data_IF_694501338902
#
_entry.id   IF_694501338902
#
_cell.length_a   1.000
_cell.length_b   1.000
_cell.length_c   1.000
_cell.angle_alpha   90.00
_cell.angle_beta   90.00
_cell.angle_gamma   90.00
#
_symmetry.space_group_name_H-M   'P 1'
#
loop_
_entity.id
_entity.type
_entity.pdbx_description
1 polymer ?
#
# COMPACT_ATOMS: atom_id res chain seq x y z
N UNK A 1 3.76 16.18 -1.05
CA UNK A 1 5.15 15.99 -0.80
C UNK A 1 5.21 14.19 -0.55
N UNK A 2 5.84 13.52 -0.77
CA UNK A 2 5.90 12.28 -0.48
C UNK A 2 6.25 12.21 1.59
N UNK A 3 6.19 11.69 2.15
CA UNK A 3 6.04 11.09 3.67
C UNK A 3 7.21 9.98 3.61
N UNK A 4 8.35 9.86 4.44
CA UNK A 4 9.25 8.91 4.67
C UNK A 4 8.33 8.14 5.75
N UNK A 5 8.84 6.95 5.55
CA UNK A 5 8.62 6.12 7.09
C UNK A 5 8.77 6.41 8.01
N UNK A 6 9.43 7.19 8.43
CA UNK A 6 9.56 8.00 9.74
C UNK A 6 8.57 9.08 10.31
N UNK A 7 8.34 9.61 9.12
CA UNK A 7 7.18 10.39 9.11
C UNK A 7 5.53 9.63 8.98
N UNK A 8 5.71 8.78 8.65
CA UNK A 8 4.32 7.76 8.83
C UNK A 8 4.40 7.08 9.76
N UNK A 9 3.70 7.34 11.03
CA UNK A 9 4.22 6.18 12.24
C UNK A 9 3.03 4.89 11.87
N UNK A 10 3.64 4.06 11.36
CA UNK A 10 3.03 2.82 11.10
C UNK A 10 3.17 2.11 12.13
N UNK A 11 2.15 1.37 12.73
CA UNK A 11 2.31 0.44 13.87
C UNK A 11 2.96 -0.89 13.60
N UNK A 12 3.81 -1.44 14.97
CA UNK A 12 4.16 -2.82 14.93
C UNK A 12 5.65 -3.71 14.71
N UNK A 13 6.31 -4.13 13.79
CA UNK A 13 6.97 -4.50 13.81
C UNK A 13 8.58 -3.76 12.98
N UNK A 14 9.35 -4.00 12.45
CA UNK A 14 10.26 -3.26 11.73
C UNK A 14 10.97 -3.93 10.89
N UNK A 15 10.24 -4.71 9.99
CA UNK A 15 11.68 -5.92 9.22
C UNK A 15 11.77 -4.88 8.22
N UNK A 16 12.89 -5.63 7.34
CA UNK A 16 13.06 -4.87 5.83
C UNK A 16 11.38 -5.17 4.85
N UNK A 17 11.40 -4.59 3.84
CA UNK A 17 10.58 -4.83 2.80
C UNK A 17 9.65 -3.86 2.71
N UNK A 18 9.53 -2.39 3.79
CA UNK A 18 8.01 -1.47 3.78
C UNK A 18 8.61 -0.54 2.86
N UNK A 19 9.77 0.19 1.88
CA UNK A 19 9.73 1.30 1.42
C UNK A 19 8.56 2.46 1.15
N UNK A 20 8.85 3.89 0.64
CA UNK A 20 8.43 4.86 0.18
C UNK A 20 7.50 4.27 -1.21
N UNK A 21 6.85 5.43 -1.47
CA UNK A 21 6.06 5.05 -3.08
C UNK A 21 7.19 4.98 -4.58
N UNK A 22 8.11 6.35 -3.77
CA UNK A 22 8.50 7.10 -4.48
C UNK A 22 10.45 5.91 -4.21
N UNK A 23 10.61 5.61 -3.37
CA UNK A 23 11.46 5.03 -3.15
C UNK A 23 11.24 3.45 -4.70
N UNK A 24 10.43 2.83 -4.03
CA UNK A 24 9.67 1.91 -4.61
C UNK A 24 9.81 2.32 -6.38
N UNK A 25 9.21 3.14 -6.61
CA UNK A 25 9.17 3.46 -7.90
C UNK A 25 10.32 3.77 -8.57
N UNK A 26 11.39 4.47 -7.61
CA UNK A 26 13.08 4.43 -8.34
C UNK A 26 13.03 3.46 -8.09
N UNK A 27 13.10 2.20 -7.73
CA UNK A 27 13.43 1.01 -7.79
C UNK A 27 12.99 0.19 -9.28
N UNK A 28 11.67 0.20 -9.41
CA UNK A 28 11.61 -0.59 -9.99
C UNK A 28 11.66 0.14 -11.94
N UNK A 29 11.34 1.62 -11.74
CA UNK A 29 11.22 1.80 -13.03
C UNK A 29 12.86 3.16 -13.81
N UNK A 30 13.84 2.70 -12.69
CA UNK A 30 14.80 3.11 -12.88
C UNK A 30 16.10 2.47 -12.54
N UNK A 31 16.27 1.35 -11.52
CA UNK A 31 17.22 0.66 -11.37
C UNK A 31 17.02 -0.38 -12.02
N UNK A 32 15.51 -0.95 -12.27
CA UNK A 32 15.50 -2.24 -13.00
C UNK A 32 15.21 -3.42 -12.10
N UNK A 33 14.48 -3.00 -10.39
CA UNK A 33 15.00 -4.22 -9.62
C UNK A 33 12.82 -4.29 -8.70
N UNK A 34 12.85 -5.45 -8.99
CA UNK A 34 11.56 -5.58 -8.11
C UNK A 34 11.88 -5.51 -6.50
N UNK A 35 10.86 -4.50 -5.84
CA UNK A 35 11.51 -4.69 -4.66
C UNK A 35 10.48 -5.91 -3.51
N UNK A 36 9.83 -6.63 -4.19
CA UNK A 36 9.49 -7.45 -3.54
C UNK A 36 8.15 -8.51 -4.63
N UNK A 37 7.65 -9.55 -4.06
CA UNK A 37 6.93 -10.47 -5.04
C UNK A 37 5.80 -10.20 -4.47
N UNK A 38 5.09 -9.99 -3.34
CA UNK A 38 3.67 -9.71 -2.47
C UNK A 38 3.98 -8.14 -1.67
N UNK A 39 3.19 -7.19 -2.28
CA UNK A 39 3.14 -6.09 -2.28
C UNK A 39 1.61 -5.86 -1.55
N UNK A 40 1.80 -4.51 -0.73
CA UNK A 40 0.21 -3.87 0.14
C UNK A 40 0.54 -2.11 -0.15
N UNK A 41 0.04 -1.78 -0.72
CA UNK A 41 0.21 -0.40 -1.06
C UNK A 41 -0.63 0.81 0.20
N UNK A 42 -0.33 0.92 0.79
CA UNK A 42 -0.59 2.37 1.61
C UNK A 42 -1.17 3.76 0.93
N UNK A 43 -2.24 4.38 0.73
CA UNK A 43 -2.44 5.30 -0.42
C UNK A 43 -3.18 5.25 -1.16
N UNK A 44 -4.13 6.29 -1.55
CA UNK A 44 -4.79 5.62 -3.25
C UNK A 44 -4.51 6.77 -4.03
N UNK A 45 -3.35 7.65 -3.90
CA UNK A 45 -2.97 8.35 -4.66
C UNK A 45 -2.59 8.14 -6.25
N UNK A 46 -2.03 8.69 -6.95
CA UNK A 46 -2.08 8.39 -8.23
C UNK A 46 -0.83 7.79 -8.57
N UNK A 47 0.41 7.96 -7.90
CA UNK A 47 1.64 7.53 -7.57
C UNK A 47 1.41 5.81 -7.31
N UNK A 48 0.18 5.72 -6.61
CA UNK A 48 0.07 4.74 -5.66
C UNK A 48 -0.53 3.70 -6.11
N UNK A 49 -1.77 3.93 -7.25
CA UNK A 49 -2.80 3.31 -8.28
C UNK A 49 -1.45 2.86 -9.00
N UNK A 50 -0.76 4.03 -9.92
CA UNK A 50 0.50 3.93 -10.81
C UNK A 50 1.53 2.59 -10.53
N UNK A 51 1.56 2.72 -9.46
CA UNK A 51 2.93 1.58 -8.88
C UNK A 51 1.96 0.41 -8.63
N UNK A 52 1.00 0.37 -8.12
CA UNK A 52 -0.02 -0.78 -8.25
C UNK A 52 0.16 -1.91 -9.60
N UNK A 53 -0.38 -0.94 -10.84
CA UNK A 53 -0.10 -1.42 -12.30
C UNK A 53 0.94 -1.85 -12.51
N UNK A 54 2.35 -0.96 -12.06
CA UNK A 54 3.54 -1.19 -12.66
C UNK A 54 4.51 -2.55 -11.96
N UNK A 55 4.39 -2.60 -10.60
CA UNK A 55 4.38 -3.59 -9.98
C UNK A 55 3.93 -5.05 -10.54
N UNK A 56 2.50 -5.22 -10.66
CA UNK A 56 1.79 -6.23 -11.45
C UNK A 56 2.60 -6.36 -12.68
N UNK A 57 2.50 -5.63 -13.55
CA UNK A 57 3.32 -6.07 -15.18
C UNK A 57 4.66 -7.00 -14.42
N UNK A 58 5.58 -6.11 -13.79
CA UNK A 58 6.68 -6.33 -13.58
C UNK A 58 6.71 -7.90 -13.12
N UNK A 59 5.50 -8.39 -12.47
CA UNK A 59 5.28 -9.60 -12.08
C UNK A 59 5.46 -9.92 -10.37
N UNK A 60 5.12 -9.02 -9.67
CA UNK A 60 4.40 -9.11 -8.24
C UNK A 60 2.70 -9.32 -8.14
N UNK A 61 2.56 -9.64 -7.28
CA UNK A 61 1.14 -9.69 -6.87
C UNK A 61 1.17 -9.05 -5.65
N UNK A 62 0.13 -7.64 -5.99
CA UNK A 62 -0.14 -6.72 -5.55
C UNK A 62 -1.83 -7.10 -5.21
N UNK A 63 -1.73 -7.30 -3.85
CA UNK A 63 -2.22 -7.92 -2.57
C UNK A 63 -3.64 -6.71 -2.33
N UNK A 64 -3.01 -5.65 -2.34
CA UNK A 64 -3.77 -4.67 -1.85
C UNK A 64 -3.64 -3.05 -2.05
N UNK A 65 -4.54 -2.59 -2.21
CA UNK A 65 -4.63 -1.03 -1.80
C UNK A 65 -5.25 -0.37 -0.74
N UNK A 66 -5.15 0.08 0.31
CA UNK A 66 -5.51 0.56 1.07
C UNK A 66 -5.41 2.16 1.36
N UNK A 67 -6.84 2.68 1.59
CA UNK A 67 -6.88 3.77 1.25
C UNK A 67 -7.70 4.46 2.81
N UNK A 68 -6.98 5.40 3.93
CA UNK A 68 -7.28 6.04 4.91
C UNK A 68 -8.91 6.53 4.48
N UNK A 69 -9.25 7.47 3.59
CA UNK A 69 -10.13 8.09 3.11
C UNK A 69 -11.23 7.70 2.87
N UNK A 70 -12.47 7.63 3.12
CA UNK A 70 -13.89 6.83 2.38
C UNK A 70 -14.15 6.93 0.63
N UNK A 71 -12.98 7.47 0.36
CA UNK A 71 -12.74 7.71 -1.08
C UNK A 71 -11.62 7.48 -1.67
N UNK A 72 -11.18 6.84 -3.10
CA UNK A 72 -9.81 7.13 -3.40
C UNK A 72 -8.83 8.47 -4.19
N UNK A 73 -8.01 9.02 -3.32
CA UNK A 73 -7.29 10.26 -3.43
C UNK A 73 -7.05 10.74 -5.26
N UNK A 74 -6.78 9.61 -5.79
CA UNK A 74 -6.48 9.08 -7.51
C UNK A 74 -7.34 9.30 -8.28
N UNK A 75 -7.03 9.43 -9.45
CA UNK A 75 -8.17 9.97 -10.44
C UNK A 75 -8.84 8.62 -11.01
N UNK A 76 -10.09 8.86 -11.11
CA UNK A 76 -10.90 7.54 -11.49
C UNK A 76 -10.48 6.41 -12.18
N UNK A 77 -9.83 7.52 -13.37
CA UNK A 77 -9.24 6.16 -14.53
C UNK A 77 -7.98 5.51 -14.13
N UNK A 78 -7.20 5.98 -13.37
CA UNK A 78 -5.83 5.35 -12.39
C UNK A 78 -6.95 4.05 -11.83
N UNK A 79 -7.69 3.99 -11.04
CA UNK A 79 -8.52 2.92 -10.30
C UNK A 79 -8.84 2.04 -11.35
N UNK A 80 -9.65 2.47 -12.29
CA UNK A 80 -10.28 1.27 -13.55
C UNK A 80 -8.97 0.59 -13.80
N UNK A 81 -8.20 1.71 -14.40
CA UNK A 81 -6.66 1.28 -15.42
C UNK A 81 -5.21 0.64 -14.73
N UNK A 82 -5.68 0.66 -13.26
CA UNK A 82 -4.61 0.59 -12.39
C UNK A 82 -4.63 -1.03 -11.62
N UNK A 83 -6.36 -0.81 -10.91
CA UNK A 83 -6.61 -2.10 -9.94
C UNK A 83 -7.52 -2.68 -10.61
N UNK A 84 -8.48 -2.43 -11.06
CA UNK A 84 -9.63 -2.96 -11.89
C UNK A 84 -9.40 -4.05 -12.84
N UNK A 85 -8.52 -3.52 -13.29
CA UNK A 85 -8.02 -4.56 -15.00
C UNK A 85 -6.80 -5.77 -14.18
N UNK A 86 -6.81 -5.22 -13.36
CA UNK A 86 -5.83 -5.99 -12.66
C UNK A 86 -5.63 -6.79 -11.36
N UNK A 87 -7.42 -6.57 -11.27
CA UNK A 87 -8.03 -7.43 -9.94
C UNK A 87 -7.59 -7.38 -8.72
N UNK A 88 -7.05 -6.34 -8.18
CA UNK A 88 -6.50 -5.30 -7.46
C UNK A 88 -7.35 -4.66 -6.51
N UNK A 89 -7.96 -5.49 -4.88
CA UNK A 89 -8.50 -4.88 -4.68
C UNK A 89 -8.11 -3.29 -3.65
N UNK A 90 -9.34 -2.38 -3.81
CA UNK A 90 -9.09 -1.39 -2.89
C UNK A 90 -9.93 -1.47 -1.46
N UNK A 91 -9.17 -0.78 -0.50
CA UNK A 91 -10.18 -0.93 0.88
C UNK A 91 -9.88 0.22 1.33
N UNK A 92 -11.12 0.96 1.24
CA UNK A 92 -11.28 2.50 1.93
C UNK A 92 -11.36 2.16 3.54
N UNK A 93 -11.49 3.93 3.34
CA UNK A 93 -11.68 3.83 4.99
C UNK A 93 -11.07 2.45 6.01
N UNK A 94 -10.04 2.42 5.37
CA UNK A 94 -9.02 1.40 6.35
C UNK A 94 -7.73 1.50 6.38
N UNK A 95 -6.57 1.35 7.83
CA UNK A 95 -5.50 1.85 7.50
C UNK A 95 -4.69 0.24 8.05
N UNK A 96 -3.22 0.71 8.14
CA UNK A 96 -2.44 -0.43 8.85
C UNK A 96 -2.44 -0.40 10.27
N UNK A 97 -3.03 -1.48 11.04
CA UNK A 97 -3.24 -1.21 11.81
C UNK A 97 -1.59 -2.31 13.04
N UNK A 98 -0.99 -3.24 12.28
CA UNK A 98 0.40 -3.41 12.76
C UNK A 98 1.07 -4.10 11.42
N UNK A 99 1.97 -4.61 11.88
CA UNK A 99 3.37 -4.98 10.88
C UNK A 99 3.71 -6.01 11.65
N UNK A 100 4.11 -7.44 11.15
CA UNK A 100 4.25 -8.74 11.37
C UNK A 100 5.81 -9.24 10.81
N UNK A 101 7.18 -9.32 11.50
CA UNK A 101 7.86 -9.58 10.67
C UNK A 101 8.71 -9.55 11.74
N UNK A 102 10.57 -10.58 11.68
CA UNK A 102 11.69 -10.41 11.81
C UNK A 102 12.44 -9.84 11.29
N UNK A 103 13.27 -10.39 10.04
CA UNK A 103 13.95 -10.15 9.10
C UNK A 103 13.61 -9.25 8.30
N UNK A 104 12.28 -9.90 7.66
CA UNK A 104 11.55 -9.70 6.43
C UNK A 104 9.98 -9.29 7.20
N UNK A 105 9.60 -8.47 6.12
CA UNK A 105 7.94 -8.25 6.24
C UNK A 105 7.11 -9.75 5.39
N UNK A 106 6.36 -10.40 6.96
CA UNK A 106 6.12 -11.47 6.36
C UNK A 106 4.15 -11.07 6.76
N UNK A 107 3.83 -9.89 7.54
CA UNK A 107 2.22 -9.85 7.42
C UNK A 107 1.82 -8.49 7.87
N UNK A 108 0.90 -7.73 6.79
CA UNK A 108 0.27 -6.49 7.37
C UNK A 108 -1.31 -6.50 7.67
N UNK A 109 -1.33 -6.02 8.96
CA UNK A 109 -2.48 -6.18 9.64
C UNK A 109 -3.30 -4.83 8.97
N UNK A 110 -4.44 -4.68 8.19
CA UNK A 110 -5.44 -3.74 8.47
C UNK A 110 -6.83 -3.67 9.10
N UNK A 111 -6.90 -2.56 9.27
CA UNK A 111 -8.36 -2.29 10.18
C UNK A 111 -9.23 -1.19 9.91
N UNK A 112 -10.56 -1.44 9.51
CA UNK A 112 -11.66 -0.13 9.60
C UNK A 112 -11.18 1.10 10.47
N UNK A 113 -11.32 1.84 10.14
CA UNK A 113 -10.94 3.64 10.64
C UNK A 113 -12.34 4.13 11.01
N UNK A 114 -12.47 4.64 12.10
CA UNK A 114 -13.76 6.06 12.13
C UNK A 114 -13.69 6.92 11.82
N UNK A 115 -15.00 7.85 12.05
CA UNK A 115 -14.81 8.99 11.18
C UNK A 115 -13.71 9.95 11.56
N UNK A 116 -13.05 9.82 13.28
CA UNK A 116 -11.96 10.48 13.66
C UNK A 116 -10.21 9.55 13.16
N UNK A 117 -10.32 8.68 12.09
CA UNK A 117 -9.55 8.08 11.28
C UNK A 117 -9.08 7.54 12.73
N UNK A 118 -8.99 7.52 13.19
CA UNK A 118 -8.64 6.15 14.61
C UNK A 118 -9.43 4.45 14.12
N UNK A 119 -8.40 3.41 14.03
CA UNK A 119 -8.43 1.89 14.07
C UNK A 119 -9.75 1.49 15.09
N UNK A 120 -10.72 0.78 14.11
CA UNK A 120 -11.43 0.26 14.81
C UNK A 120 -11.89 -1.04 15.14
N UNK A 121 -11.54 -1.50 16.38
CA UNK A 121 -11.16 -3.30 17.11
C UNK A 121 -11.50 -3.84 16.63
N UNK A 122 -11.60 -5.19 16.53
CA UNK A 122 -12.85 -6.10 15.97
C UNK A 122 -12.59 -6.40 14.38
N UNK A 123 -11.80 -5.67 13.22
CA UNK A 123 -12.50 -5.64 11.87
C UNK A 123 -10.75 -5.45 11.44
N UNK A 124 -10.09 -6.39 11.81
CA UNK A 124 -8.61 -6.90 11.40
C UNK A 124 -8.74 -7.89 10.50
N UNK A 125 -8.31 -7.63 9.27
CA UNK A 125 -7.77 -8.64 8.68
C UNK A 125 -6.16 -8.62 8.35
#
# INVERSE_FOLDING_TARGET
RERTRGAVSIPGDRPSGIFTAGAAQRYVNIEGYMPGKEVVILGSGDIGLIMARRMSLEGAKVKAVVELMPYSNGLNRNIVQCLEDYNIPLYISQTVLDIVGDKRLEKVIISKVDDNRKPIKGTEI
#
